data_IF_647461243765
#
_entry.id   IF_647461243765
#
_cell.length_a   1.000
_cell.length_b   1.000
_cell.length_c   1.000
_cell.angle_alpha   90.00
_cell.angle_beta   90.00
_cell.angle_gamma   90.00
#
_symmetry.space_group_name_H-M   'P 1'
#
loop_
_entity.id
_entity.type
_entity.pdbx_description
1 polymer ?
#
# COMPACT_ATOMS: atom_id res chain seq x y z
N UNK A 1 20.18 -43.44 3.04
CA UNK A 1 19.65 -44.79 3.81
C UNK A 1 20.82 -44.92 5.43
N UNK A 2 20.15 -44.03 6.16
CA UNK A 2 20.74 -44.80 7.51
C UNK A 2 20.34 -44.49 8.24
N UNK A 3 20.25 -45.53 9.78
CA UNK A 3 19.40 -45.18 10.85
C UNK A 3 17.61 -46.09 11.04
N UNK A 4 18.06 -47.04 11.47
CA UNK A 4 16.93 -47.83 12.82
C UNK A 4 16.57 -47.03 13.72
N UNK A 5 15.57 -46.87 14.30
CA UNK A 5 15.79 -47.27 15.82
C UNK A 5 13.68 -47.78 16.42
N UNK A 6 13.54 -48.65 16.72
CA UNK A 6 13.32 -48.84 17.82
C UNK A 6 12.13 -48.80 18.35
N UNK A 7 10.87 -49.28 18.79
CA UNK A 7 10.37 -48.75 19.82
C UNK A 7 9.93 -49.42 20.95
N UNK A 8 9.98 -48.86 22.47
CA UNK A 8 9.76 -49.84 23.40
C UNK A 8 8.34 -50.57 23.91
N UNK A 9 8.53 -51.57 24.36
CA UNK A 9 7.81 -52.80 25.26
C UNK A 9 8.08 -52.66 26.54
N UNK A 10 6.99 -52.69 27.27
CA UNK A 10 6.44 -52.45 28.73
C UNK A 10 6.03 -51.73 29.33
N UNK A 11 4.96 -51.34 30.33
CA UNK A 11 4.56 -52.37 31.19
C UNK A 11 3.19 -51.90 31.57
N UNK A 12 1.95 -53.33 31.74
CA UNK A 12 1.39 -53.43 33.17
C UNK A 12 0.09 -52.37 33.47
N UNK A 13 -0.76 -52.65 33.50
CA UNK A 13 -2.05 -52.10 34.42
C UNK A 13 -2.55 -53.47 35.61
N UNK A 14 -2.63 -53.47 36.66
CA UNK A 14 -3.48 -54.14 37.48
C UNK A 14 -4.80 -53.69 37.33
N UNK A 15 -6.00 -54.69 37.70
CA UNK A 15 -6.25 -55.52 38.25
C UNK A 15 -7.62 -54.55 39.10
N UNK A 16 -8.63 -54.90 38.98
CA UNK A 16 -9.47 -56.30 39.47
C UNK A 16 -10.88 -56.34 39.30
N UNK A 17 -11.69 -57.08 39.09
CA UNK A 17 -13.44 -57.45 39.25
C UNK A 17 -14.10 -57.93 38.35
N UNK A 18 -15.10 -58.29 37.52
CA UNK A 18 -15.34 -60.04 38.27
C UNK A 18 -16.42 -60.10 37.73
N UNK A 19 -16.48 -61.41 37.43
CA UNK A 19 -17.77 -62.37 37.28
C UNK A 19 -17.64 -63.36 35.55
N UNK A 20 -18.46 -64.29 36.26
CA UNK A 20 -17.86 -65.73 35.14
C UNK A 20 -18.99 -65.81 34.48
N UNK A 21 -18.44 -66.62 33.40
CA UNK A 21 -19.02 -67.44 32.52
C UNK A 21 -19.48 -67.32 31.24
N UNK A 22 -18.65 -68.06 30.08
CA UNK A 22 -18.66 -68.45 28.62
C UNK A 22 -19.47 -70.00 28.82
N UNK A 23 -20.13 -70.13 27.45
CA UNK A 23 -19.22 -70.41 26.54
C UNK A 23 -20.24 -70.04 25.29
N UNK A 24 -19.39 -69.90 24.34
CA UNK A 24 -19.25 -70.18 22.48
C UNK A 24 -20.47 -69.02 21.86
N UNK A 25 -19.62 -68.55 20.94
CA UNK A 25 -19.79 -68.52 19.60
C UNK A 25 -19.28 -67.09 18.71
N UNK A 26 -19.06 -66.85 17.58
CA UNK A 26 -18.62 -66.43 16.71
C UNK A 26 -17.83 -65.15 17.10
N UNK A 27 -16.20 -65.25 17.12
CA UNK A 27 -15.39 -64.89 16.40
C UNK A 27 -15.66 -64.35 14.97
N UNK A 28 -16.85 -63.11 14.45
CA UNK A 28 -16.42 -62.86 13.18
C UNK A 28 -14.87 -62.46 13.31
N UNK A 29 -14.13 -62.96 12.59
CA UNK A 29 -12.82 -62.16 11.54
C UNK A 29 -13.68 -61.08 10.70
N UNK A 30 -13.48 -60.22 11.60
CA UNK A 30 -13.77 -59.13 10.50
C UNK A 30 -12.37 -58.67 9.97
N UNK A 31 -12.73 -59.20 8.78
CA UNK A 31 -11.90 -59.25 7.34
C UNK A 31 -11.80 -57.29 7.23
N UNK A 32 -11.02 -56.45 7.76
CA UNK A 32 -11.19 -55.34 7.24
C UNK A 32 -10.42 -55.38 5.55
N UNK A 33 -11.40 -55.52 4.76
CA UNK A 33 -11.52 -55.00 3.22
C UNK A 33 -10.63 -53.94 3.16
N UNK A 34 -9.60 -53.67 3.23
CA UNK A 34 -9.29 -52.72 2.36
C UNK A 34 -9.63 -52.49 1.07
N UNK A 35 -10.29 -51.85 0.89
CA UNK A 35 -10.92 -51.24 -0.36
C UNK A 35 -10.16 -49.87 -0.18
N UNK A 36 -8.71 -49.87 -0.99
CA UNK A 36 -7.78 -48.97 -1.54
C UNK A 36 -8.75 -48.62 -2.37
N UNK A 37 -9.56 -48.08 -2.73
CA UNK A 37 -10.20 -46.93 -3.71
C UNK A 37 -8.90 -46.34 -4.36
N UNK A 38 -8.48 -46.68 -5.47
CA UNK A 38 -7.75 -45.87 -5.70
C UNK A 38 -8.33 -44.65 -6.59
N UNK A 39 -8.38 -43.22 -6.10
CA UNK A 39 -9.17 -42.72 -7.04
C UNK A 39 -8.53 -42.44 -8.70
N UNK A 40 -9.49 -42.62 -9.67
CA UNK A 40 -9.43 -43.09 -11.22
C UNK A 40 -8.94 -42.05 -11.44
N UNK A 41 -7.88 -41.53 -12.38
CA UNK A 41 -7.40 -40.18 -13.08
C UNK A 41 -8.48 -39.38 -13.75
N UNK A 42 -9.21 -40.00 -14.39
CA UNK A 42 -11.01 -38.99 -14.62
C UNK A 42 -11.12 -38.63 -13.21
N UNK A 43 -11.68 -38.80 -12.13
CA UNK A 43 -11.69 -37.97 -10.66
C UNK A 43 -10.81 -37.20 -10.41
N UNK A 44 -9.72 -37.78 -10.50
CA UNK A 44 -8.79 -36.55 -9.66
C UNK A 44 -8.55 -35.22 -10.91
N UNK A 45 -8.36 -35.63 -12.56
CA UNK A 45 -8.64 -34.75 -13.43
C UNK A 45 -9.86 -33.48 -13.20
N UNK A 46 -10.91 -34.17 -13.28
CA UNK A 46 -12.01 -33.29 -13.20
C UNK A 46 -12.22 -32.65 -11.67
N UNK A 47 -12.09 -33.21 -10.49
CA UNK A 47 -11.69 -32.45 -9.53
C UNK A 47 -10.51 -30.76 -9.69
N UNK A 48 -9.54 -31.35 -9.90
CA UNK A 48 -8.53 -30.62 -10.73
C UNK A 48 -8.85 -29.31 -11.25
N UNK A 49 -10.01 -29.80 -12.44
CA UNK A 49 -10.56 -29.02 -13.51
C UNK A 49 -11.10 -27.95 -12.87
N UNK A 50 -12.07 -28.39 -12.48
CA UNK A 50 -13.38 -27.86 -11.40
C UNK A 50 -12.65 -26.62 -10.39
N UNK A 51 -11.57 -27.01 -9.64
CA UNK A 51 -10.55 -26.18 -8.40
C UNK A 51 -9.96 -24.93 -9.87
N UNK A 52 -9.55 -25.46 -10.62
CA UNK A 52 -9.00 -24.57 -11.74
C UNK A 52 -10.32 -23.21 -11.89
N UNK A 53 -11.15 -23.75 -12.38
CA UNK A 53 -12.16 -22.84 -13.01
C UNK A 53 -12.58 -21.77 -11.78
N UNK A 54 -12.83 -22.37 -10.87
CA UNK A 54 -13.05 -21.74 -9.31
C UNK A 54 -12.40 -20.54 -9.11
N UNK A 55 -10.71 -20.97 -9.43
CA UNK A 55 -9.80 -20.13 -8.75
C UNK A 55 -9.40 -19.57 -10.05
N UNK A 56 -9.55 -19.77 -10.85
CA UNK A 56 -8.87 -18.81 -11.94
C UNK A 56 -10.59 -17.27 -12.00
N UNK A 57 -11.40 -17.76 -11.35
CA UNK A 57 -12.61 -16.77 -11.22
C UNK A 57 -12.46 -15.87 -9.95
N UNK A 58 -12.26 -16.32 -8.76
CA UNK A 58 -11.81 -15.48 -7.87
C UNK A 58 -10.83 -15.10 -7.11
N UNK A 59 -9.26 -15.68 -7.92
CA UNK A 59 -7.67 -15.49 -7.69
C UNK A 59 -8.13 -13.58 -8.04
N UNK A 60 -8.31 -12.82 -9.01
CA UNK A 60 -8.03 -12.16 -9.51
C UNK A 60 -8.90 -10.97 -8.80
N UNK A 61 -10.22 -11.24 -7.96
CA UNK A 61 -10.93 -10.26 -7.63
C UNK A 61 -10.61 -10.21 -6.06
N UNK A 62 -10.09 -11.21 -5.43
CA UNK A 62 -9.15 -11.54 -3.88
C UNK A 62 -7.92 -10.69 -4.08
N UNK A 63 -7.09 -10.83 -5.25
CA UNK A 63 -5.96 -9.89 -5.17
C UNK A 63 -6.19 -8.52 -5.36
N UNK A 64 -7.06 -7.90 -6.27
CA UNK A 64 -7.49 -6.66 -6.23
C UNK A 64 -7.81 -6.04 -5.00
N UNK A 65 -8.96 -7.20 -4.24
CA UNK A 65 -9.16 -6.17 -2.47
C UNK A 65 -8.10 -6.04 -2.09
N UNK A 66 -7.36 -7.38 -2.06
CA UNK A 66 -6.47 -7.17 -0.78
C UNK A 66 -5.31 -5.78 -1.15
N UNK A 67 -5.25 -5.91 -2.27
CA UNK A 67 -3.87 -4.03 -2.63
C UNK A 67 -5.07 -3.35 -2.51
N UNK A 68 -6.07 -3.24 -2.76
CA UNK A 68 -7.29 -2.07 -2.94
C UNK A 68 -6.67 -1.74 -1.08
N UNK A 69 -7.17 -2.28 -0.21
CA UNK A 69 -6.86 -2.25 1.34
C UNK A 69 -5.30 -1.87 1.90
N UNK A 70 -4.35 -2.83 1.32
CA UNK A 70 -2.83 -2.51 1.68
C UNK A 70 -3.03 -0.91 1.32
N UNK A 71 -3.22 -0.62 -0.22
CA UNK A 71 -3.20 0.72 -0.67
C UNK A 71 -4.07 1.75 0.36
N UNK A 72 -4.83 1.56 1.03
CA UNK A 72 -6.18 2.40 1.96
C UNK A 72 -5.06 2.49 3.63
N UNK A 73 -4.84 1.15 3.23
CA UNK A 73 -3.87 1.49 5.04
C UNK A 73 -2.48 1.92 5.16
N UNK A 74 -1.62 1.83 3.82
CA UNK A 74 -0.26 2.80 3.51
C UNK A 74 -0.64 3.99 3.43
N UNK A 75 -1.71 4.62 2.72
CA UNK A 75 -2.09 6.02 2.61
C UNK A 75 -2.55 6.94 3.90
N UNK A 76 -3.31 5.67 4.90
CA UNK A 76 -3.58 6.35 6.40
C UNK A 76 -2.15 6.30 6.89
N UNK A 77 -1.36 4.91 6.77
CA UNK A 77 0.03 5.50 7.35
C UNK A 77 0.38 6.40 7.65
N UNK A 78 1.00 6.65 6.43
CA UNK A 78 1.85 7.68 4.99
C UNK A 78 1.16 9.31 5.72
N UNK A 79 -0.06 9.21 6.14
CA UNK A 79 -0.52 10.42 6.62
C UNK A 79 -0.58 10.40 7.84
N UNK A 80 -0.44 9.98 8.98
CA UNK A 80 0.17 10.26 9.95
C UNK A 80 1.48 9.72 10.22
N UNK A 81 2.43 9.73 9.61
CA UNK A 81 4.06 10.25 9.68
C UNK A 81 3.90 11.47 9.17
N UNK A 82 2.99 11.68 7.90
CA UNK A 82 3.53 13.25 7.95
C UNK A 82 3.10 14.45 8.86
N UNK A 83 2.00 13.97 9.63
CA UNK A 83 1.21 14.95 10.78
C UNK A 83 2.33 14.88 11.50
N UNK A 84 2.56 13.27 11.87
CA UNK A 84 3.82 13.33 13.30
C UNK A 84 5.21 14.17 12.71
N UNK A 85 5.09 14.17 11.80
CA UNK A 85 6.63 14.68 11.45
C UNK A 85 6.08 16.38 11.59
N UNK A 86 5.33 16.82 11.52
CA UNK A 86 4.83 18.29 11.25
C UNK A 86 4.84 18.68 13.04
N UNK A 87 3.97 17.79 13.94
CA UNK A 87 3.76 18.02 15.11
C UNK A 87 5.66 17.84 15.71
N UNK A 88 6.41 16.95 15.49
CA UNK A 88 7.59 17.32 15.77
C UNK A 88 8.56 18.25 15.50
N UNK A 89 8.23 18.70 14.22
CA UNK A 89 8.86 20.51 14.12
C UNK A 89 8.29 21.24 14.80
N UNK A 90 7.15 21.32 15.20
CA UNK A 90 6.44 22.10 15.53
C UNK A 90 6.82 22.17 17.24
N UNK A 91 7.09 20.90 18.02
CA UNK A 91 7.63 20.79 19.49
C UNK A 91 8.80 21.64 19.32
N UNK A 92 9.76 21.26 18.71
CA UNK A 92 11.19 21.71 18.22
C UNK A 92 11.55 23.28 18.24
N UNK A 93 10.84 23.50 17.02
CA UNK A 93 10.59 25.44 16.79
C UNK A 93 10.10 26.60 17.56
N UNK A 94 9.07 26.14 17.94
CA UNK A 94 7.78 26.16 18.80
C UNK A 94 6.63 27.22 18.01
N UNK A 95 7.17 26.95 17.05
CA UNK A 95 5.94 27.44 15.92
C UNK A 95 5.82 26.55 15.00
N UNK A 96 4.50 26.67 13.89
CA UNK A 96 3.88 25.49 12.77
C UNK A 96 4.95 26.59 11.83
N UNK A 97 5.30 25.41 10.73
CA UNK A 97 5.72 25.53 9.73
C UNK A 97 4.75 26.00 8.66
N UNK A 98 5.24 26.73 7.88
CA UNK A 98 4.06 27.70 7.31
C UNK A 98 4.79 28.35 5.82
N UNK A 99 3.66 28.17 4.49
CA UNK A 99 4.31 28.19 3.68
C UNK A 99 5.22 30.19 3.30
N UNK A 100 4.71 30.74 4.12
CA UNK A 100 5.47 32.28 4.30
C UNK A 100 6.89 32.31 4.48
N UNK A 101 6.99 30.95 5.59
CA UNK A 101 8.56 31.42 6.43
C UNK A 101 9.48 30.47 5.63
N UNK A 102 9.00 29.79 4.79
CA UNK A 102 9.63 28.64 3.82
C UNK A 102 10.27 29.35 2.78
N UNK A 103 11.55 28.80 2.66
CA UNK A 103 12.51 28.99 1.38
C UNK A 103 12.23 28.46 -0.28
N UNK A 104 12.60 29.07 -1.03
CA UNK A 104 13.17 28.53 -2.35
C UNK A 104 13.12 26.92 -2.19
N UNK A 105 12.20 25.49 -3.11
CA UNK A 105 12.57 24.72 -3.01
C UNK A 105 13.89 24.13 -3.09
N UNK A 106 14.13 23.14 -2.69
CA UNK A 106 16.23 22.63 -2.65
C UNK A 106 16.61 23.46 -2.36
N UNK A 107 16.57 24.41 -1.64
CA UNK A 107 17.73 25.04 -0.26
C UNK A 107 17.26 24.68 0.86
N UNK A 108 18.24 24.82 2.07
CA UNK A 108 18.24 24.51 3.46
C UNK A 108 17.27 25.20 4.03
N UNK A 109 16.50 25.81 3.62
CA UNK A 109 15.23 26.94 4.22
C UNK A 109 14.03 26.16 3.59
N UNK A 110 13.96 25.50 2.61
CA UNK A 110 13.28 24.74 1.68
C UNK A 110 11.97 23.44 2.49
N UNK A 111 10.81 23.29 1.98
CA UNK A 111 9.92 22.61 3.03
C UNK A 111 10.91 21.17 3.11
N UNK A 112 11.29 20.34 2.27
CA UNK A 112 12.29 19.36 2.63
C UNK A 112 13.62 19.50 3.38
N UNK A 113 14.23 20.06 3.47
CA UNK A 113 15.44 20.37 4.51
C UNK A 113 14.62 20.43 5.98
N UNK A 114 13.18 21.17 6.13
CA UNK A 114 13.50 21.41 7.35
C UNK A 114 12.04 20.26 7.66
N UNK A 115 11.59 19.08 6.97
CA UNK A 115 10.58 18.27 7.48
C UNK A 115 11.10 17.13 7.26
N UNK A 116 12.77 16.90 6.33
CA UNK A 116 12.85 15.92 6.27
C UNK A 116 13.85 14.81 7.51
N UNK A 117 14.39 15.68 8.36
CA UNK A 117 14.82 14.76 9.74
C UNK A 117 13.95 14.28 10.59
N UNK A 118 12.78 14.65 10.16
CA UNK A 118 11.65 13.74 11.16
C UNK A 118 11.06 12.63 10.58
N UNK A 119 11.43 12.27 9.54
CA UNK A 119 10.87 10.75 9.22
C UNK A 119 12.30 10.00 8.94
N UNK A 120 11.98 8.54 8.57
CA UNK A 120 12.85 7.62 8.80
C UNK A 120 13.03 7.32 7.59
N UNK A 121 14.26 7.51 6.86
CA UNK A 121 14.79 7.60 5.67
C UNK A 121 15.56 6.56 4.95
N UNK A 122 15.63 6.15 3.99
CA UNK A 122 16.66 5.41 3.34
C UNK A 122 17.24 5.74 1.97
N UNK A 123 16.11 6.18 1.39
CA UNK A 123 17.20 7.13 0.39
C UNK A 123 17.13 8.67 0.58
N UNK A 124 17.88 9.56 0.26
CA UNK A 124 17.49 11.27 -0.09
C UNK A 124 18.25 11.17 -1.66
N UNK A 125 16.72 11.42 -2.53
CA UNK A 125 16.63 11.31 -3.79
C UNK A 125 16.87 13.45 -4.02
N UNK A 126 16.91 13.84 -3.33
CA UNK A 126 18.14 15.20 -3.53
C UNK A 126 16.59 16.17 -3.90
N UNK A 127 16.57 17.16 -5.18
CA UNK A 127 15.48 17.40 -5.64
C UNK A 127 15.86 17.43 -6.87
N UNK A 128 14.89 18.60 -7.64
CA UNK A 128 14.93 18.44 -9.33
C UNK A 128 16.33 18.56 -9.91
N UNK A 129 17.26 17.31 -10.79
CA UNK A 129 18.05 17.55 -11.28
C UNK A 129 18.18 16.19 -12.66
N UNK A 130 19.19 16.82 -13.35
CA UNK A 130 19.28 15.26 -14.10
C UNK A 130 20.58 14.61 -13.74
N UNK A 131 20.72 14.48 -12.94
CA UNK A 131 22.10 14.25 -12.38
C UNK A 131 21.33 13.27 -11.16
N UNK A 132 21.54 12.18 -10.82
CA UNK A 132 21.60 11.25 -9.41
C UNK A 132 22.09 11.70 -8.71
N UNK A 133 21.20 12.00 -7.52
CA UNK A 133 20.09 10.80 -6.69
C UNK A 133 18.95 11.07 -7.47
N UNK A 134 18.03 11.88 -7.77
CA UNK A 134 17.07 12.59 -8.05
C UNK A 134 16.34 11.03 -8.19
N UNK A 135 14.97 11.08 -7.33
CA UNK A 135 14.37 9.35 -7.86
C UNK A 135 13.04 9.55 -8.63
N UNK A 136 12.91 10.61 -9.40
CA UNK A 136 11.65 10.93 -10.05
C UNK A 136 12.64 11.92 -10.98
N UNK A 137 13.69 11.79 -11.84
CA UNK A 137 14.23 12.62 -12.38
C UNK A 137 13.58 13.59 -13.51
N UNK A 138 13.53 14.59 -13.19
CA UNK A 138 12.71 15.63 -14.68
C UNK A 138 13.59 15.54 -15.69
N UNK A 139 12.93 15.34 -16.66
CA UNK A 139 13.10 15.61 -17.89
C UNK A 139 11.77 15.92 -18.69
N UNK A 140 11.39 17.13 -19.18
CA UNK A 140 10.06 17.68 -19.49
C UNK A 140 9.21 16.07 -20.32
N UNK A 141 10.15 15.76 -21.11
CA UNK A 141 9.70 14.81 -22.03
C UNK A 141 10.37 13.25 -21.75
N UNK A 142 10.66 13.00 -20.08
CA UNK A 142 11.11 11.85 -19.51
C UNK A 142 9.89 10.78 -20.25
N UNK A 143 10.19 10.02 -20.90
CA UNK A 143 10.13 8.58 -21.90
C UNK A 143 9.58 7.85 -20.33
N UNK A 144 10.25 8.24 -19.30
CA UNK A 144 10.11 6.94 -18.14
C UNK A 144 9.12 7.65 -17.39
N UNK A 145 8.55 8.67 -17.33
CA UNK A 145 7.38 9.78 -16.53
C UNK A 145 6.46 8.05 -16.29
N UNK A 146 6.07 7.70 -15.09
CA UNK A 146 6.02 6.20 -15.01
C UNK A 146 4.49 7.02 -13.98
N UNK A 147 4.12 7.97 -14.14
CA UNK A 147 2.42 8.54 -13.37
C UNK A 147 1.75 8.95 -13.97
N UNK A 148 0.55 9.08 -13.69
CA UNK A 148 -0.73 9.37 -15.09
C UNK A 148 -1.74 9.71 -13.87
N UNK A 149 -2.69 10.59 -14.46
CA UNK A 149 -4.03 10.80 -13.82
C UNK A 149 -4.98 9.91 -13.09
N UNK A 150 -5.64 10.27 -12.63
CA UNK A 150 -6.58 9.21 -11.79
C UNK A 150 -7.43 8.28 -12.77
N UNK A 151 -7.63 8.98 -14.04
CA UNK A 151 -8.56 8.08 -15.01
C UNK A 151 -7.08 7.12 -16.30
N UNK A 152 -6.00 7.24 -15.87
CA UNK A 152 -4.82 6.76 -16.28
C UNK A 152 -4.29 7.11 -17.69
N UNK A 153 -5.48 8.46 -18.30
CA UNK A 153 -5.01 8.17 -19.40
C UNK A 153 -3.83 9.51 -19.85
N UNK A 154 -3.57 10.44 -19.20
CA UNK A 154 -3.02 11.41 -19.60
C UNK A 154 -1.43 11.23 -18.52
N UNK A 155 0.08 11.21 -19.18
CA UNK A 155 1.01 11.74 -17.73
C UNK A 155 0.77 12.78 -17.13
N UNK A 156 1.07 12.83 -15.52
CA UNK A 156 0.69 14.31 -14.94
C UNK A 156 2.26 15.08 -15.51
N UNK A 157 2.24 16.10 -14.82
CA UNK A 157 3.63 16.97 -14.89
C UNK A 157 4.35 17.01 -13.91
N UNK A 158 5.19 16.81 -13.85
CA UNK A 158 6.49 16.93 -12.75
C UNK A 158 6.81 17.54 -12.12
N UNK A 159 6.45 18.82 -12.40
CA UNK A 159 6.97 20.12 -11.72
C UNK A 159 5.66 20.35 -10.75
N UNK A 160 5.71 19.67 -9.97
CA UNK A 160 5.21 19.67 -8.73
C UNK A 160 5.71 18.38 -7.79
N UNK A 161 6.71 18.43 -8.31
CA UNK A 161 7.88 17.45 -7.96
C UNK A 161 9.43 17.72 -7.56
N UNK A 162 9.92 18.63 -8.22
CA UNK A 162 10.78 19.08 -8.08
C UNK A 162 11.68 19.84 -6.75
N UNK A 163 10.86 20.08 -5.85
CA UNK A 163 11.31 20.89 -5.16
C UNK A 163 12.12 19.89 -3.69
N UNK A 164 11.72 18.82 -3.97
CA UNK A 164 12.21 17.59 -2.81
C UNK A 164 11.65 16.15 -3.01
N UNK A 165 12.67 15.14 -2.54
CA UNK A 165 12.26 13.84 -2.66
C UNK A 165 12.88 12.84 -2.02
N UNK A 166 12.49 11.97 -1.20
CA UNK A 166 13.12 10.96 -0.18
C UNK A 166 12.21 10.01 -0.28
N UNK A 167 12.65 8.42 -0.11
CA UNK A 167 12.51 7.17 0.17
C UNK A 167 12.08 7.08 1.46
N UNK A 168 10.96 6.61 2.10
CA UNK A 168 10.97 6.05 3.70
C UNK A 168 11.51 4.70 3.65
N UNK A 169 11.60 3.96 5.09
CA UNK A 169 12.00 3.30 5.15
C UNK A 169 11.12 1.45 5.19
N UNK A 170 9.66 2.09 4.74
CA UNK A 170 8.84 0.98 4.28
C UNK A 170 8.79 1.19 2.69
N UNK A 171 9.23 1.70 1.86
CA UNK A 171 9.37 2.22 0.85
C UNK A 171 8.68 3.22 0.31
N UNK A 172 7.70 4.07 0.69
CA UNK A 172 7.04 4.81 0.23
C UNK A 172 8.23 6.36 -0.17
N UNK A 173 7.80 6.84 -1.59
CA UNK A 173 8.01 7.90 -1.36
C UNK A 173 7.31 9.54 -1.66
N UNK A 174 8.38 10.36 -0.94
CA UNK A 174 7.76 11.85 -0.48
C UNK A 174 8.39 12.59 -1.72
N UNK A 175 7.22 13.13 -2.15
CA UNK A 175 7.86 14.15 -3.48
C UNK A 175 7.22 15.84 -3.04
N UNK A 176 8.03 16.81 -2.79
CA UNK A 176 7.33 18.26 -2.41
C UNK A 176 7.83 19.27 -3.60
N UNK A 177 6.88 20.02 -3.29
CA UNK A 177 6.48 21.46 -3.76
C UNK A 177 6.17 22.24 -3.20
N UNK A 178 7.25 23.54 -3.29
CA UNK A 178 7.61 24.43 -2.51
C UNK A 178 7.75 25.70 -2.71
N UNK A 179 6.98 26.50 -3.77
CA UNK A 179 7.25 27.70 -4.03
C UNK A 179 7.62 29.13 -3.55
N UNK A 180 9.23 29.22 -3.90
CA UNK A 180 9.17 30.82 -3.08
C UNK A 180 8.19 31.82 -2.78
N UNK A 181 7.65 32.47 -1.73
CA UNK A 181 6.43 33.19 -1.62
C UNK A 181 5.15 32.63 -2.10
N UNK A 182 4.74 31.56 -2.18
CA UNK A 182 3.83 31.10 -2.35
C UNK A 182 2.95 30.99 -1.10
N UNK A 183 1.82 30.88 -1.20
CA UNK A 183 0.94 30.48 0.11
C UNK A 183 0.43 29.17 0.24
N UNK A 184 1.00 28.10 -0.28
CA UNK A 184 0.70 26.96 -0.29
C UNK A 184 1.83 25.97 -0.66
N UNK A 185 1.87 24.92 -0.04
CA UNK A 185 3.30 23.88 -0.49
C UNK A 185 2.69 22.58 -0.44
N UNK A 186 2.74 21.73 -1.54
CA UNK A 186 2.03 19.85 -1.75
C UNK A 186 3.50 19.64 -0.72
N UNK A 187 3.24 18.17 -0.40
CA UNK A 187 3.72 16.86 -0.41
C UNK A 187 2.77 16.28 -0.96
N UNK A 188 3.02 15.21 -1.69
CA UNK A 188 2.82 14.33 -2.25
C UNK A 188 3.41 13.01 -1.96
N UNK A 189 2.72 11.96 -1.46
CA UNK A 189 3.73 10.54 -1.15
C UNK A 189 2.96 9.74 -2.35
N UNK A 190 3.78 8.68 -2.86
CA UNK A 190 3.53 7.09 -3.24
C UNK A 190 3.53 6.62 -2.65
N UNK A 191 2.33 5.90 -1.60
CA UNK A 191 2.49 4.58 -0.58
C UNK A 191 3.03 3.38 -0.58
N UNK A 192 2.74 3.09 -2.00
CA UNK A 192 3.44 2.09 -2.39
C UNK A 192 4.90 1.88 -2.85
N UNK A 193 5.36 3.24 -3.34
CA UNK A 193 6.35 2.87 -3.72
C UNK A 193 6.82 3.10 -5.52
N UNK A 194 7.49 4.27 -5.96
CA UNK A 194 7.11 4.66 -7.41
C UNK A 194 7.49 3.47 -8.77
N UNK A 195 8.09 2.04 -7.90
CA UNK A 195 8.52 0.94 -8.95
C UNK A 195 7.51 0.29 -9.03
N UNK A 196 6.12 0.12 -8.03
CA UNK A 196 4.96 -0.84 -8.36
C UNK A 196 3.71 0.14 -8.96
N UNK A 197 3.10 -0.71 -9.42
CA UNK A 197 1.98 -0.50 -10.18
C UNK A 197 0.86 0.05 -9.22
N UNK A 198 -0.04 1.27 -9.63
CA UNK A 198 -0.80 2.08 -10.95
C UNK A 198 0.49 2.87 -11.45
N UNK A 199 1.12 3.56 -10.49
CA UNK A 199 1.77 5.07 -10.36
C UNK A 199 0.62 6.21 -10.75
N UNK A 200 -1.04 6.00 -10.36
CA UNK A 200 -1.61 6.89 -10.73
C UNK A 200 -1.90 7.68 -9.63
N UNK A 201 -2.60 9.25 -9.60
CA UNK A 201 -2.91 9.75 -8.64
C UNK A 201 -4.28 9.13 -8.08
N UNK A 202 -4.54 9.56 -6.96
CA UNK A 202 -5.37 9.40 -6.35
C UNK A 202 -5.91 7.55 -6.06
N UNK A 203 -5.00 6.54 -6.81
CA UNK A 203 -4.77 5.22 -6.68
C UNK A 203 -3.44 4.92 -5.25
N UNK A 204 -2.01 5.25 -5.65
CA UNK A 204 -1.09 5.02 -4.93
C UNK A 204 -0.39 6.38 -4.24
N UNK A 205 -0.81 7.11 -5.56
CA UNK A 205 -0.20 8.54 -5.40
C UNK A 205 -1.30 9.62 -4.91
N UNK A 206 -0.83 10.24 -3.90
CA UNK A 206 -1.73 11.15 -2.83
C UNK A 206 -1.55 12.62 -2.24
N UNK A 207 -1.90 13.50 -2.33
CA UNK A 207 -1.62 14.79 -2.13
C UNK A 207 -2.17 15.58 -1.04
N UNK A 208 -1.18 16.18 0.03
CA UNK A 208 -1.29 16.86 1.12
C UNK A 208 -1.07 18.69 0.37
N UNK A 209 -1.91 19.14 1.21
CA UNK A 209 -1.64 20.73 1.41
C UNK A 209 -1.20 20.98 2.63
N UNK A 210 -0.25 21.94 2.82
CA UNK A 210 -0.08 22.45 3.72
C UNK A 210 -0.47 24.15 3.99
N UNK A 211 -1.42 24.21 4.69
CA UNK A 211 -2.11 25.93 4.79
C UNK A 211 -1.47 26.61 5.11
N UNK A 212 -2.10 28.13 4.85
CA UNK A 212 -1.33 29.12 5.38
C UNK A 212 -1.04 29.00 7.02
N UNK A 213 -2.46 28.68 7.53
CA UNK A 213 -1.83 28.20 8.98
C UNK A 213 -1.44 27.11 9.71
N UNK A 214 -0.30 26.58 8.55
CA UNK A 214 0.69 25.39 9.20
C UNK A 214 -0.28 24.20 9.52
N UNK A 215 -1.44 23.56 8.62
CA UNK A 215 -1.93 22.12 8.93
C UNK A 215 -1.82 21.91 7.73
N UNK A 216 -1.39 20.30 8.01
CA UNK A 216 -1.67 19.76 6.99
C UNK A 216 -2.98 18.72 6.72
N UNK A 217 -3.54 19.06 5.41
CA UNK A 217 -4.63 18.45 4.90
C UNK A 217 -4.79 18.08 3.25
N UNK A 218 -6.12 17.04 3.47
CA UNK A 218 -5.27 16.04 1.91
C UNK A 218 -6.09 17.02 1.27
N UNK A 219 -5.46 16.75 0.04
CA UNK A 219 -5.98 18.09 -1.22
C UNK A 219 -7.04 17.08 -1.36
N UNK A 220 -8.39 18.27 -2.10
CA UNK A 220 -9.77 18.25 -2.19
C UNK A 220 -10.35 18.69 -1.30
N UNK A 221 -9.88 19.01 0.10
CA UNK A 221 -11.10 20.08 1.10
C UNK A 221 -11.20 20.98 0.53
N UNK A 222 -12.25 21.75 0.92
CA UNK A 222 -12.66 23.27 0.48
C UNK A 222 -11.74 24.30 0.93
N UNK A 223 -10.41 23.67 1.46
CA UNK A 223 -9.40 24.85 1.98
C UNK A 223 -8.21 23.99 1.33
N UNK A 224 -8.29 23.56 0.43
CA UNK A 224 -7.01 23.28 -0.49
C UNK A 224 -7.40 23.72 -1.78
N UNK A 225 -6.55 24.23 -2.44
CA UNK A 225 -6.00 24.92 -3.55
C UNK A 225 -6.74 23.71 -4.75
N UNK A 226 -6.83 22.44 -4.77
CA UNK A 226 -7.66 21.41 -5.80
C UNK A 226 -9.12 20.98 -5.10
N UNK A 227 -9.45 22.20 -4.69
CA UNK A 227 -11.32 21.78 -4.08
C UNK A 227 -12.25 21.27 -4.96
N UNK A 228 -12.11 21.47 -6.27
CA UNK A 228 -12.64 21.84 -7.36
C UNK A 228 -13.26 19.88 -7.88
N UNK A 229 -14.33 19.90 -7.23
CA UNK A 229 -14.61 17.99 -6.79
C UNK A 229 -15.14 18.13 -8.77
N UNK A 230 -14.94 16.86 -9.42
CA UNK A 230 -15.51 16.81 -10.55
C UNK A 230 -14.26 16.81 -11.93
N UNK A 231 -13.44 17.88 -11.09
CA UNK A 231 -12.15 18.46 -11.94
C UNK A 231 -10.97 17.76 -11.75
N UNK A 232 -10.81 17.81 -10.42
CA UNK A 232 -9.45 17.09 -9.66
C UNK A 232 -9.61 15.97 -9.16
N UNK A 233 -10.76 15.16 -9.30
CA UNK A 233 -11.25 13.61 -8.90
C UNK A 233 -12.57 13.29 -9.62
N UNK A 234 -12.24 12.74 -10.54
CA UNK A 234 -13.21 12.42 -11.19
C UNK A 234 -12.90 11.27 -12.18
N UNK A 235 -13.10 10.20 -13.20
CA UNK A 235 -13.10 9.27 -13.90
C UNK A 235 -13.22 9.73 -15.07
N UNK A 236 -13.91 11.07 -15.57
CA UNK A 236 -14.45 11.44 -16.62
C UNK A 236 -13.99 12.82 -17.15
N UNK A 237 -12.83 13.51 -15.88
CA UNK A 237 -11.91 14.23 -16.14
C UNK A 237 -11.28 14.35 -16.87
N UNK A 238 -10.59 15.53 -18.14
CA UNK A 238 -9.73 15.05 -18.84
C UNK A 238 -8.62 16.09 -18.42
N UNK A 239 -8.72 16.65 -17.18
CA UNK A 239 -8.05 17.60 -16.45
C UNK A 239 -6.69 17.20 -16.26
N UNK A 240 -5.10 17.88 -16.51
CA UNK A 240 -4.03 17.49 -16.95
C UNK A 240 -3.34 16.92 -15.00
N UNK A 241 -4.18 17.83 -14.51
CA UNK A 241 -3.90 17.58 -12.77
C UNK A 241 -5.24 16.30 -11.87
N UNK A 242 -5.97 16.26 -12.79
CA UNK A 242 -6.56 14.77 -12.07
C UNK A 242 -6.48 14.01 -12.02
N UNK A 243 -6.91 13.44 -10.42
CA UNK A 243 -6.40 12.96 -8.85
C UNK A 243 -5.66 13.42 -7.93
N UNK A 244 -5.37 14.44 -8.12
CA UNK A 244 -4.58 15.50 -7.10
C UNK A 244 -5.69 15.60 -5.69
N UNK A 245 -7.00 16.09 -6.16
CA UNK A 245 -7.98 16.62 -5.48
C UNK A 245 -8.32 14.89 -4.64
N UNK A 246 -8.34 14.09 -4.99
CA UNK A 246 -8.88 12.59 -4.62
C UNK A 246 -8.13 12.06 -3.02
N UNK A 247 -7.57 12.42 -2.53
CA UNK A 247 -6.92 12.36 -1.63
C UNK A 247 -8.13 12.57 -0.40
N UNK A 248 -8.51 13.55 -0.47
CA UNK A 248 -9.86 13.64 0.49
C UNK A 248 -10.59 12.74 0.26
N UNK A 249 -11.25 12.37 -0.71
CA UNK A 249 -12.16 11.13 -1.26
C UNK A 249 -11.65 9.85 -0.29
N UNK A 250 -10.51 9.18 -0.86
CA UNK A 250 -9.37 8.29 -0.73
C UNK A 250 -9.46 8.51 1.31
N UNK A 251 -9.53 9.08 2.00
CA UNK A 251 -9.34 9.17 3.33
C UNK A 251 -10.61 9.09 4.16
N UNK A 252 -11.78 10.07 3.15
CA UNK A 252 -13.22 9.80 4.01
C UNK A 252 -14.43 8.84 3.44
N UNK A 253 -14.01 8.88 2.34
CA UNK A 253 -15.39 7.67 1.49
C UNK A 253 -14.66 6.05 2.12
N UNK A 254 -15.44 5.12 2.32
CA UNK A 254 -14.81 3.28 2.84
C UNK A 254 -15.05 2.72 1.40
N UNK A 255 -16.09 3.34 0.63
CA UNK A 255 -15.94 2.44 -1.02
C UNK A 255 -15.16 3.30 -1.94
N UNK A 256 -14.41 4.23 -1.99
CA UNK A 256 -13.63 4.62 -2.60
C UNK A 256 -12.34 3.53 -3.30
N UNK A 257 -11.59 2.97 -2.62
CA UNK A 257 -11.09 2.11 -2.99
C UNK A 257 -11.57 1.07 -3.40
N UNK A 258 -12.63 0.82 -3.68
CA UNK A 258 -13.44 -0.76 -4.40
C UNK A 258 -14.00 -0.03 -5.42
N UNK A 259 -14.39 1.58 -5.92
CA UNK A 259 -14.54 2.07 -7.24
C UNK A 259 -13.70 3.03 -8.12
N UNK A 260 -12.48 2.12 -7.58
CA UNK A 260 -11.08 3.02 -8.39
C UNK A 260 -11.68 2.81 -9.65
N UNK A 261 -11.03 3.65 -11.25
CA UNK A 261 -10.88 3.55 -12.39
C UNK A 261 -9.85 2.17 -12.59
N UNK A 262 -10.29 0.91 -13.34
CA UNK A 262 -9.72 0.30 -14.33
C UNK A 262 -8.28 0.80 -15.11
#
# INVERSE_FOLDING_TARGET
NMSKTFDITKSQQGGWGGLNNAPSAFFNILYFKNILSAFTLAEVLITLGIIGIVAAMTLPALITRNQNKALEASLKKNYSVILQAFEMYQAEHGERLRPEILGAGGTLTGLKAQIMPYFKIIADCGTYSNTHPACIPYNADNPNNSYRTYDGKQKIGLTLFDDGQFVLTDGSLILIENMTGAKYAFITVDVNGRNKKPNRWGHDLFTFHLTDDGRIVPAGTPQSTYSAQGTYCSSTSAHARNGIGCTYYALNDKDYFNNLPR
#
